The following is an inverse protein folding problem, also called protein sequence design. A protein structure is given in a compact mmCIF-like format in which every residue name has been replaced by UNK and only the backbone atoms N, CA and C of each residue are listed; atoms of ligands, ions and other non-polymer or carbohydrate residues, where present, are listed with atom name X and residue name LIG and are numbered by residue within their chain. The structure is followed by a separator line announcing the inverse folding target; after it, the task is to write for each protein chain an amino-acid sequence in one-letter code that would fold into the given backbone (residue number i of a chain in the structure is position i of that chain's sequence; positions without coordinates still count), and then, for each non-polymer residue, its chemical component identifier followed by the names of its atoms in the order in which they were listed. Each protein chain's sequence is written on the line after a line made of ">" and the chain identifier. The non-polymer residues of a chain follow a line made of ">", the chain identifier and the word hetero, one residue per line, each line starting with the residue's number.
data_IF_151212560911
#
_entry.id   IF_151212560911
#
_cell.length_a   1.000
_cell.length_b   1.000
_cell.length_c   1.000
_cell.angle_alpha   90.00
_cell.angle_beta   90.00
_cell.angle_gamma   90.00
#
_symmetry.space_group_name_H-M   'P 1'
#
loop_
_entity.id
_entity.type
_entity.pdbx_description
1 polymer ?
#
# COMPACT_ATOMS: atom_id res chain seq x y z
N UNK A 1 -23.07 38.39 -21.77
CA UNK A 1 -22.25 36.98 -21.88
C UNK A 1 -22.30 36.24 -20.82
N UNK A 2 -22.63 34.92 -20.54
CA UNK A 2 -22.32 33.98 -19.36
C UNK A 2 -20.80 33.62 -19.43
N UNK A 3 -20.44 34.28 -18.36
CA UNK A 3 -19.09 33.75 -17.90
C UNK A 3 -19.38 31.67 -17.68
N UNK A 4 -19.02 31.31 -18.28
CA UNK A 4 -18.74 29.86 -17.46
C UNK A 4 -17.48 29.52 -16.85
N UNK A 5 -17.32 29.19 -16.12
CA UNK A 5 -16.68 28.96 -14.67
C UNK A 5 -15.39 28.30 -14.99
N UNK A 6 -14.36 28.40 -15.63
CA UNK A 6 -13.18 27.81 -15.70
C UNK A 6 -12.59 26.45 -15.00
N UNK A 7 -12.71 26.29 -13.68
CA UNK A 7 -13.16 25.49 -12.89
C UNK A 7 -14.26 24.99 -12.53
N UNK A 8 -14.72 23.70 -12.26
CA UNK A 8 -15.82 23.08 -12.19
C UNK A 8 -14.81 23.19 -10.23
N UNK A 9 -16.24 23.57 -9.09
CA UNK A 9 -16.48 23.60 -8.40
C UNK A 9 -15.70 22.69 -7.25
N UNK A 10 -14.41 23.51 -6.60
CA UNK A 10 -13.43 22.63 -6.12
C UNK A 10 -14.36 21.64 -5.11
N UNK A 11 -13.82 20.39 -4.70
CA UNK A 11 -14.65 19.47 -3.70
C UNK A 11 -14.27 19.94 -2.18
N UNK A 12 -15.03 20.37 -1.26
CA UNK A 12 -15.11 21.30 0.18
C UNK A 12 -15.83 20.36 1.17
N UNK A 13 -16.49 19.89 0.94
CA UNK A 13 -17.55 19.14 2.03
C UNK A 13 -17.05 17.36 2.05
N UNK A 14 -18.32 16.95 1.77
CA UNK A 14 -18.40 15.48 2.47
C UNK A 14 -17.53 14.64 0.92
N UNK A 15 -16.91 15.33 -0.20
CA UNK A 15 -16.17 14.85 -1.47
C UNK A 15 -14.77 14.68 -0.58
N UNK A 16 -14.06 15.49 0.56
CA UNK A 16 -13.19 15.24 0.64
C UNK A 16 -13.48 14.49 1.43
N UNK A 17 -13.90 13.69 2.45
CA UNK A 17 -14.02 12.92 3.73
C UNK A 17 -13.68 11.57 2.66
N UNK A 18 -14.54 11.01 1.51
CA UNK A 18 -15.11 10.25 0.60
C UNK A 18 -13.49 10.27 0.26
N UNK A 19 -12.96 10.81 -0.51
CA UNK A 19 -11.29 11.11 -0.59
C UNK A 19 -10.38 10.21 -0.05
N UNK A 20 -10.19 11.09 1.34
CA UNK A 20 -9.65 10.60 2.20
C UNK A 20 -10.13 9.12 2.42
N UNK A 21 -11.36 8.67 2.44
CA UNK A 21 -11.21 7.22 2.62
C UNK A 21 -10.69 6.32 1.70
N UNK A 22 -10.70 6.60 0.80
CA UNK A 22 -10.29 5.75 -0.69
C UNK A 22 -9.01 6.24 -0.61
N UNK A 23 -8.21 6.63 -0.06
CA UNK A 23 -6.96 7.22 -0.17
C UNK A 23 -6.62 5.97 0.89
N UNK A 24 -7.14 6.30 2.26
CA UNK A 24 -6.94 5.51 3.32
C UNK A 24 -7.04 4.00 2.92
N UNK A 25 -7.96 3.43 2.35
CA UNK A 25 -8.13 2.43 2.06
C UNK A 25 -7.27 1.85 1.24
N UNK A 26 -7.11 2.37 -0.30
CA UNK A 26 -6.17 2.26 -1.19
C UNK A 26 -4.27 2.12 -0.72
N UNK A 27 -4.00 2.87 -0.09
CA UNK A 27 -2.81 3.17 0.18
C UNK A 27 -2.23 2.75 1.50
N UNK A 28 -3.35 2.73 2.62
CA UNK A 28 -2.77 2.13 3.74
C UNK A 28 -3.37 0.79 4.31
N UNK A 29 -4.54 0.28 3.45
CA UNK A 29 -4.45 -1.03 3.75
C UNK A 29 -4.38 -1.82 1.78
N UNK A 30 -5.19 -2.17 0.96
CA UNK A 30 -4.82 -3.00 -0.28
C UNK A 30 -3.52 -2.96 -0.45
N UNK A 31 -2.59 -1.97 -0.96
CA UNK A 31 -1.11 -1.49 -1.50
C UNK A 31 -0.54 -2.69 -0.64
N UNK A 32 -0.45 -2.42 0.64
CA UNK A 32 0.21 -3.14 1.87
C UNK A 32 0.20 -4.30 1.38
N UNK A 33 -1.14 -4.75 1.59
CA UNK A 33 -1.48 -6.65 1.19
C UNK A 33 -0.88 -6.90 -0.11
N UNK A 34 -0.89 -6.15 -1.02
CA UNK A 34 -1.04 -7.00 -2.02
C UNK A 34 0.54 -7.28 -2.41
N UNK A 35 2.00 -6.21 -1.72
CA UNK A 35 3.30 -6.49 -1.36
C UNK A 35 3.07 -7.71 -0.57
N UNK A 36 2.27 -7.88 0.16
CA UNK A 36 2.58 -8.86 1.41
C UNK A 36 2.17 -10.05 0.68
N UNK A 37 1.35 -10.45 0.00
CA UNK A 37 0.79 -11.80 -0.95
C UNK A 37 1.76 -12.13 -1.85
N UNK A 38 2.86 -10.88 -2.84
CA UNK A 38 3.62 -11.12 -3.35
C UNK A 38 5.14 -11.74 -2.74
N UNK A 39 4.97 -11.17 -1.97
CA UNK A 39 6.09 -11.63 -1.13
C UNK A 39 5.84 -12.65 -0.48
N UNK A 40 4.82 -12.97 0.42
CA UNK A 40 4.23 -14.65 0.69
C UNK A 40 4.36 -15.85 -0.54
N UNK A 41 4.05 -15.51 -1.70
CA UNK A 41 3.87 -16.24 -3.00
C UNK A 41 5.36 -16.47 -3.34
N UNK A 42 6.39 -15.30 -3.21
CA UNK A 42 7.62 -15.87 -4.17
C UNK A 42 8.59 -16.10 -2.87
N UNK A 43 8.06 -15.70 -1.95
CA UNK A 43 9.59 -16.85 -0.93
C UNK A 43 8.65 -18.32 -0.58
N UNK A 44 7.79 -18.53 -0.84
CA UNK A 44 7.23 -19.94 -0.84
C UNK A 44 7.30 -20.47 -1.66
N UNK A 45 7.73 -20.06 -2.82
CA UNK A 45 7.87 -20.62 -4.14
C UNK A 45 9.58 -20.91 -3.95
N UNK A 46 9.65 -20.35 -3.15
CA UNK A 46 11.57 -20.72 -3.35
C UNK A 46 11.90 -21.38 -2.16
N UNK A 47 10.98 -22.03 -1.40
CA UNK A 47 11.19 -22.51 -0.15
C UNK A 47 11.69 -22.18 1.12
N UNK A 48 11.51 -20.62 1.26
CA UNK A 48 11.98 -20.02 2.12
C UNK A 48 11.05 -20.38 3.40
N UNK A 49 11.54 -20.55 4.54
CA UNK A 49 10.80 -21.16 5.85
C UNK A 49 10.33 -19.64 6.58
N UNK A 50 10.94 -18.75 6.16
CA UNK A 50 10.29 -17.49 6.82
C UNK A 50 9.41 -16.84 5.92
N UNK A 51 8.87 -17.30 4.67
CA UNK A 51 8.12 -16.74 4.05
C UNK A 51 6.79 -15.89 4.66
N UNK A 52 5.87 -16.43 5.91
CA UNK A 52 5.12 -15.99 6.59
C UNK A 52 5.30 -14.55 7.40
N UNK A 53 6.91 -14.87 8.02
CA UNK A 53 7.41 -13.28 8.79
C UNK A 53 7.73 -12.52 7.37
N UNK A 54 7.92 -12.61 6.25
CA UNK A 54 8.51 -11.61 5.50
C UNK A 54 7.41 -11.05 5.04
N UNK A 55 6.04 -11.87 5.08
CA UNK A 55 4.96 -10.99 4.03
C UNK A 55 4.17 -10.19 5.75
N UNK A 56 4.08 -10.90 7.36
CA UNK A 56 3.47 -10.42 8.12
C UNK A 56 4.63 -8.89 8.04
N UNK A 57 5.66 -8.77 8.04
CA UNK A 57 6.34 -7.64 8.44
C UNK A 57 5.55 -6.83 7.54
N UNK A 58 5.77 -7.17 5.92
CA UNK A 58 5.57 -6.18 5.10
C UNK A 58 3.99 -5.29 5.46
N UNK A 59 2.95 -6.23 5.63
CA UNK A 59 1.82 -5.84 6.14
C UNK A 59 1.74 -4.76 7.67
N UNK A 60 2.61 -5.35 8.45
CA UNK A 60 2.51 -4.27 9.89
C UNK A 60 3.10 -2.66 9.31
N UNK A 61 4.30 -2.89 8.60
CA UNK A 61 4.93 -2.07 8.42
C UNK A 61 4.60 -1.06 7.55
N UNK A 62 3.31 -1.63 6.01
CA UNK A 62 2.39 -0.61 5.86
C UNK A 62 1.15 -0.26 6.55
N UNK A 63 0.72 -0.90 7.28
CA UNK A 63 -0.68 -0.71 8.67
C UNK A 63 -0.19 0.33 9.75
N UNK A 64 1.31 0.29 10.35
CA UNK A 64 1.50 1.40 11.34
C UNK A 64 2.82 2.67 11.01
N UNK A 65 3.08 2.49 9.64
CA UNK A 65 4.40 3.50 9.50
C UNK A 65 3.85 4.12 8.10
N UNK A 66 3.72 2.93 7.02
CA UNK A 66 2.96 3.87 5.98
C UNK A 66 3.26 2.86 4.60
N UNK A 67 3.07 3.03 3.47
CA UNK A 67 2.93 2.02 2.55
C UNK A 67 4.47 2.19 1.71
N UNK A 68 5.41 3.05 2.50
CA UNK A 68 6.53 3.50 2.09
C UNK A 68 6.82 2.27 2.96
N UNK A 69 6.66 2.12 4.43
CA UNK A 69 7.38 1.03 5.15
C UNK A 69 6.99 -0.46 5.08
N UNK A 70 5.53 -0.57 3.90
CA UNK A 70 5.49 -1.98 2.98
C UNK A 70 6.76 -2.18 2.08
N UNK A 71 7.13 -1.29 1.16
CA UNK A 71 8.10 -1.04 0.39
C UNK A 71 9.51 -1.07 0.87
N UNK A 72 9.87 -0.28 2.04
CA UNK A 72 11.20 -0.73 2.80
C UNK A 72 11.28 -2.40 2.96
N UNK A 73 10.32 -2.84 3.74
CA UNK A 73 10.34 -4.42 4.23
C UNK A 73 10.83 -5.23 2.68
N UNK A 74 9.78 -5.06 1.86
CA UNK A 74 10.15 -5.52 0.11
C UNK A 74 11.04 -5.73 -0.26
N UNK A 75 11.75 -4.33 -0.25
CA UNK A 75 13.13 -3.91 -0.95
C UNK A 75 14.23 -5.02 0.07
N UNK A 76 13.83 -4.99 1.51
CA UNK A 76 14.95 -5.74 2.26
C UNK A 76 14.22 -7.06 1.86
N UNK A 77 13.44 -8.05 1.62
CA UNK A 77 13.13 -9.01 1.21
C UNK A 77 13.86 -9.32 0.08
N UNK A 78 13.82 -8.56 -1.00
CA UNK A 78 14.22 -8.53 -2.08
C UNK A 78 15.74 -8.49 -2.43
N UNK A 79 16.48 -7.77 -1.42
CA UNK A 79 17.70 -7.74 -1.20
C UNK A 79 18.80 -9.24 -0.63
N UNK A 80 18.06 -9.23 0.55
CA UNK A 80 18.49 -9.90 1.77
C UNK A 80 17.76 -11.16 1.80
N UNK A 81 16.43 -11.28 1.38
CA UNK A 81 15.23 -12.46 1.80
C UNK A 81 14.95 -13.60 0.69
N UNK A 82 15.21 -13.18 -0.93
CA UNK A 82 15.29 -13.67 -2.08
C UNK A 82 16.07 -14.72 -2.21
N UNK A 83 17.37 -15.53 -1.61
CA UNK A 83 17.68 -16.54 -1.68
C UNK A 83 17.01 -17.72 -1.51
#
# INVERSE_FOLDING_TARGET
>A
MVALPLFAGLPGGVELLIVFFIFLLVFGLLIPIGMAYWVYRDATARGNDDATLWALATVLAGLFVSVFGAGAVLLLYVLVGRE
#
